data_IF_284767940816
#
_entry.id   IF_284767940816
#
_cell.length_a   1.000
_cell.length_b   1.000
_cell.length_c   1.000
_cell.angle_alpha   90.00
_cell.angle_beta   90.00
_cell.angle_gamma   90.00
#
_symmetry.space_group_name_H-M   'P 1'
#
loop_
_entity.id
_entity.type
_entity.pdbx_description
1 polymer ?
#
# COMPACT_ATOMS: atom_id res chain seq x y z
N UNK A 1 -18.30 -41.52 19.43
CA UNK A 1 -18.71 -40.42 19.40
C UNK A 1 -18.37 -39.00 18.95
N UNK A 2 -16.83 -39.07 19.25
CA UNK A 2 -16.21 -37.84 18.63
C UNK A 2 -15.43 -38.01 17.09
N UNK A 3 -15.18 -39.06 16.72
CA UNK A 3 -14.70 -39.33 15.42
C UNK A 3 -15.99 -39.04 14.26
N UNK A 4 -17.37 -39.17 14.30
CA UNK A 4 -18.55 -38.99 13.54
C UNK A 4 -18.36 -37.36 13.51
N UNK A 5 -17.76 -36.45 14.57
CA UNK A 5 -18.02 -34.60 13.86
C UNK A 5 -16.32 -34.60 13.13
N UNK A 6 -15.52 -34.66 13.05
CA UNK A 6 -14.33 -34.74 12.50
C UNK A 6 -14.61 -34.94 11.21
N UNK A 7 -15.14 -36.03 11.02
CA UNK A 7 -15.72 -36.96 9.11
C UNK A 7 -16.60 -35.95 9.00
N UNK A 8 -17.69 -35.55 9.54
CA UNK A 8 -18.54 -34.30 8.90
C UNK A 8 -18.12 -33.12 8.44
N UNK A 9 -17.42 -32.56 9.61
CA UNK A 9 -16.76 -31.17 8.99
C UNK A 9 -15.55 -31.53 7.66
N UNK A 10 -15.42 -32.39 7.42
CA UNK A 10 -14.34 -32.72 6.53
C UNK A 10 -15.37 -32.77 4.83
N UNK A 11 -16.08 -33.58 5.41
CA UNK A 11 -17.14 -33.53 4.53
C UNK A 11 -17.84 -32.22 3.53
N UNK A 12 -18.02 -31.19 4.26
CA UNK A 12 -18.52 -30.07 4.45
C UNK A 12 -17.34 -28.88 3.53
N UNK A 13 -16.44 -29.06 3.68
CA UNK A 13 -15.32 -28.25 2.79
C UNK A 13 -15.53 -28.76 1.55
N UNK A 14 -15.54 -29.87 1.07
CA UNK A 14 -15.52 -30.36 -0.22
C UNK A 14 -16.63 -30.07 -1.41
N UNK A 15 -17.61 -29.06 -0.75
CA UNK A 15 -18.77 -28.44 -1.89
C UNK A 15 -19.03 -27.50 -2.36
N UNK A 16 -17.58 -26.25 -2.04
CA UNK A 16 -17.85 -24.78 -2.84
C UNK A 16 -16.52 -24.67 -3.72
N UNK A 17 -16.76 -25.26 -4.68
CA UNK A 17 -16.04 -24.61 -5.91
C UNK A 17 -15.65 -22.91 -5.88
N UNK A 18 -16.49 -22.38 -5.05
CA UNK A 18 -15.96 -20.79 -5.01
C UNK A 18 -14.57 -20.60 -4.13
N UNK A 19 -14.14 -21.17 -3.23
CA UNK A 19 -13.52 -21.36 -2.13
C UNK A 19 -11.87 -21.06 -2.57
N UNK A 20 -11.39 -21.46 -3.86
CA UNK A 20 -9.94 -21.76 -4.21
C UNK A 20 -9.49 -20.34 -4.39
N UNK A 21 -10.29 -19.13 -4.47
CA UNK A 21 -9.99 -17.76 -4.46
C UNK A 21 -8.99 -17.08 -3.36
N UNK A 22 -9.62 -16.98 -2.57
CA UNK A 22 -9.24 -16.87 -1.21
C UNK A 22 -8.35 -18.04 -0.17
N UNK A 23 -6.83 -17.58 0.01
CA UNK A 23 -5.97 -18.13 1.25
C UNK A 23 -5.67 -17.52 2.10
N UNK A 24 -5.81 -18.62 3.30
CA UNK A 24 -4.86 -17.69 4.47
C UNK A 24 -3.56 -17.51 4.18
N UNK A 25 -3.25 -16.54 4.35
CA UNK A 25 -1.45 -16.30 4.41
C UNK A 25 -0.61 -16.41 5.59
N UNK A 26 0.49 -16.42 5.04
CA UNK A 26 1.51 -16.44 6.25
C UNK A 26 1.70 -16.05 7.44
N UNK A 27 0.84 -14.57 7.77
CA UNK A 27 0.91 -13.63 8.50
C UNK A 27 -0.58 -14.35 9.36
N UNK A 28 -0.12 -14.73 10.68
CA UNK A 28 -1.68 -14.68 11.59
C UNK A 28 -2.99 -13.60 11.08
N UNK A 29 -4.47 -14.31 10.69
CA UNK A 29 -5.61 -13.20 10.28
C UNK A 29 -5.39 -13.11 8.81
N UNK A 30 -4.32 -13.45 7.93
CA UNK A 30 -3.83 -12.81 6.57
C UNK A 30 -4.91 -13.72 5.60
N UNK A 31 -5.29 -12.71 4.53
CA UNK A 31 -6.04 -13.09 3.80
C UNK A 31 -5.15 -13.21 2.28
N UNK A 32 -5.41 -13.77 1.13
CA UNK A 32 -4.45 -13.25 -0.14
C UNK A 32 -5.48 -14.11 -0.99
N UNK A 33 -5.59 -13.74 -2.55
CA UNK A 33 -5.95 -14.35 -3.35
C UNK A 33 -4.78 -15.76 -4.24
N UNK A 34 -4.97 -16.51 -4.78
CA UNK A 34 -4.28 -17.32 -5.65
C UNK A 34 -2.60 -16.71 -5.85
N UNK A 35 -2.40 -15.87 -6.76
CA UNK A 35 -1.00 -15.25 -6.92
C UNK A 35 -0.57 -14.45 -6.53
N UNK A 36 -1.08 -13.42 -5.51
CA UNK A 36 -0.65 -12.57 -4.07
C UNK A 36 0.06 -13.35 -2.98
N UNK A 37 0.75 -12.15 -2.39
CA UNK A 37 1.44 -12.84 -1.00
C UNK A 37 0.54 -11.89 0.53
N UNK A 38 0.05 -12.57 1.54
CA UNK A 38 -0.06 -11.38 2.67
C UNK A 38 0.85 -12.40 3.79
N UNK A 39 1.31 -11.88 4.20
CA UNK A 39 2.57 -12.04 5.34
C UNK A 39 2.73 -11.37 6.49
N UNK A 40 2.18 -10.48 6.29
CA UNK A 40 1.76 -9.56 7.27
C UNK A 40 0.91 -10.00 8.43
N UNK A 41 0.47 -9.92 9.80
CA UNK A 41 -0.29 -9.88 10.53
C UNK A 41 -1.50 -9.22 9.98
N UNK A 42 -3.01 -9.91 10.04
CA UNK A 42 -4.03 -9.12 9.33
C UNK A 42 -4.04 -8.54 8.06
N UNK A 43 -3.15 -9.09 7.39
CA UNK A 43 -2.71 -8.38 6.12
C UNK A 43 -3.90 -9.06 5.17
N UNK A 44 -4.33 -8.27 3.75
CA UNK A 44 -4.55 -8.43 3.02
C UNK A 44 -4.35 -8.50 1.65
N UNK A 45 -4.06 -8.96 0.76
CA UNK A 45 -3.22 -9.31 -0.61
C UNK A 45 -4.69 -9.60 -1.81
N UNK A 46 -5.21 -8.85 -2.37
CA UNK A 46 -6.08 -9.40 -3.28
C UNK A 46 -5.69 -8.63 -5.05
N UNK A 47 -5.91 -9.33 -5.62
CA UNK A 47 -5.81 -9.49 -7.51
C UNK A 47 -4.56 -10.16 -8.13
N UNK A 48 -3.52 -9.50 -8.46
CA UNK A 48 -2.61 -10.63 -9.29
C UNK A 48 -1.17 -9.84 -9.08
N UNK A 49 -0.60 -10.94 -8.44
CA UNK A 49 0.98 -10.41 -7.80
C UNK A 49 1.07 -9.94 -6.97
N UNK A 50 0.09 -9.05 -5.80
CA UNK A 50 0.10 -8.33 -5.00
C UNK A 50 0.89 -8.45 -3.41
N UNK A 51 1.27 -8.14 -2.78
CA UNK A 51 2.19 -8.40 -1.40
C UNK A 51 1.72 -7.48 -0.69
N UNK A 52 1.04 -7.65 0.49
CA UNK A 52 0.87 -7.36 1.64
C UNK A 52 1.60 -8.11 2.64
N UNK A 53 2.89 -7.21 3.59
CA UNK A 53 3.95 -7.73 4.10
C UNK A 53 3.54 -7.16 5.71
N UNK A 54 3.44 -5.50 5.57
CA UNK A 54 2.90 -4.91 7.03
C UNK A 54 1.80 -5.41 7.65
N UNK A 55 1.98 -5.47 8.81
CA UNK A 55 0.72 -5.73 9.78
C UNK A 55 -0.31 -4.87 9.45
N UNK A 56 -1.42 -5.21 8.97
CA UNK A 56 -2.59 -4.69 9.01
C UNK A 56 -2.65 -4.26 7.21
N UNK A 57 -1.91 -4.37 6.64
CA UNK A 57 -1.15 -3.49 5.23
C UNK A 57 -2.67 -4.32 4.38
N UNK A 58 -3.10 -3.22 3.58
CA UNK A 58 -3.63 -4.19 2.07
C UNK A 58 -3.28 -3.73 0.74
N UNK A 59 -3.47 -4.32 0.12
CA UNK A 59 -2.44 -4.83 -1.14
C UNK A 59 -3.70 -5.32 -2.08
N UNK A 60 -4.03 -4.21 -3.09
CA UNK A 60 -5.46 -4.45 -4.00
C UNK A 60 -4.72 -4.05 -5.50
N UNK A 61 -5.03 -5.01 -6.75
CA UNK A 61 -4.98 -4.49 -7.81
C UNK A 61 -3.92 -5.55 -8.55
N UNK A 62 -2.64 -4.55 -9.32
CA UNK A 62 -2.22 -5.82 -10.07
C UNK A 62 -0.54 -5.03 -10.13
N UNK A 63 0.58 -6.26 -9.16
CA UNK A 63 1.93 -5.98 -8.61
C UNK A 63 2.14 -5.03 -7.94
N UNK A 64 0.55 -4.47 -7.46
CA UNK A 64 0.63 -4.24 -6.11
C UNK A 64 1.82 -4.34 -4.61
N UNK A 65 1.93 -3.41 -3.65
CA UNK A 65 3.02 -3.76 -2.43
C UNK A 65 2.91 -2.98 -1.49
N UNK A 66 2.26 -3.90 -0.61
CA UNK A 66 2.05 -2.66 0.83
C UNK A 66 3.03 -3.31 2.18
N UNK A 67 3.78 -2.92 2.35
CA UNK A 67 5.27 -3.08 3.17
C UNK A 67 4.87 -2.34 4.34
N UNK A 68 4.92 -1.35 4.69
CA UNK A 68 4.57 -0.40 6.14
C UNK A 68 3.51 -0.76 6.97
N UNK A 69 3.61 -0.81 8.14
CA UNK A 69 2.30 -1.62 8.79
C UNK A 69 1.70 -0.10 8.65
N UNK A 70 0.60 -1.16 8.66
CA UNK A 70 -1.16 0.04 8.02
C UNK A 70 -1.01 0.70 7.26
N UNK A 71 -0.03 0.06 5.68
CA UNK A 71 -0.44 0.62 4.38
C UNK A 71 -1.12 -0.03 3.70
N UNK A 72 -1.20 1.14 2.85
CA UNK A 72 -2.48 0.48 2.11
C UNK A 72 -2.17 1.11 0.10
N UNK A 73 -1.37 0.24 -0.32
CA UNK A 73 -1.25 -0.05 -1.93
C UNK A 73 -2.49 -0.08 -2.64
N UNK A 74 -2.72 0.14 -3.87
CA UNK A 74 -4.05 0.08 -4.62
C UNK A 74 -3.50 0.35 -6.33
N UNK A 75 -3.95 -0.23 -7.21
CA UNK A 75 -4.00 -0.09 -8.31
C UNK A 75 -2.99 -0.70 -9.34
N UNK A 76 -1.99 -0.35 -10.01
CA UNK A 76 -0.95 -0.85 -10.63
C UNK A 76 0.29 -0.61 -10.26
N UNK A 77 1.50 -1.34 -10.11
CA UNK A 77 2.52 -1.18 -9.78
C UNK A 77 2.34 -0.23 -8.68
N UNK A 78 1.71 0.01 -7.54
CA UNK A 78 1.83 0.68 -6.59
C UNK A 78 2.39 0.16 -5.17
N UNK A 79 3.28 1.33 -4.58
CA UNK A 79 4.69 0.54 -3.45
C UNK A 79 3.98 1.82 -2.19
N UNK A 80 3.23 0.99 -0.98
CA UNK A 80 2.91 2.12 -0.08
C UNK A 80 4.66 1.48 1.00
N UNK A 81 5.28 1.93 1.30
CA UNK A 81 6.69 1.17 2.06
C UNK A 81 6.35 1.85 3.53
N UNK A 82 6.26 3.22 3.52
CA UNK A 82 6.15 3.70 4.92
C UNK A 82 4.66 2.95 5.27
N UNK A 83 4.99 3.09 7.36
CA UNK A 83 4.06 3.09 8.01
C UNK A 83 2.87 4.00 7.85
N UNK A 84 2.05 3.73 7.89
CA UNK A 84 0.28 4.21 7.67
C UNK A 84 1.07 5.11 6.44
N UNK A 85 1.20 4.97 5.34
CA UNK A 85 1.04 5.51 4.26
C UNK A 85 -0.11 4.84 2.85
N UNK A 86 -0.54 5.29 2.37
CA UNK A 86 -1.29 5.30 1.29
C UNK A 86 -0.41 5.24 -0.30
N UNK A 87 -0.89 4.48 -1.05
CA UNK A 87 -0.29 4.68 -2.21
C UNK A 87 -1.11 4.27 -3.72
N UNK A 88 -1.68 5.10 -4.17
CA UNK A 88 -3.05 4.80 -5.11
C UNK A 88 -2.97 5.29 -6.51
N UNK A 89 -3.52 4.46 -7.55
CA UNK A 89 -3.01 4.57 -8.91
C UNK A 89 -2.53 3.59 -9.78
N UNK A 90 -1.36 3.99 -10.58
CA UNK A 90 -0.05 3.51 -11.40
C UNK A 90 1.16 4.11 -10.79
N UNK A 91 2.02 3.20 -10.91
CA UNK A 91 3.30 3.45 -10.45
C UNK A 91 3.55 4.37 -9.14
N UNK A 92 2.61 4.59 -8.37
CA UNK A 92 2.57 5.37 -7.35
C UNK A 92 3.82 4.89 -6.16
N UNK A 93 4.39 5.86 -5.36
CA UNK A 93 5.34 5.38 -4.21
C UNK A 93 5.31 5.97 -3.42
N UNK A 94 4.20 5.82 -1.75
CA UNK A 94 4.58 6.64 -0.45
C UNK A 94 5.51 5.90 0.31
N UNK A 95 6.39 6.22 0.33
CA UNK A 95 7.67 5.81 1.25
C UNK A 95 7.88 6.75 2.67
N UNK A 96 7.39 7.91 2.40
CA UNK A 96 7.14 8.31 4.52
C UNK A 96 6.27 8.27 5.24
N UNK A 97 6.52 8.19 6.70
CA UNK A 97 5.86 7.67 7.49
C UNK A 97 4.26 8.27 7.50
N UNK A 98 3.65 7.99 7.15
CA UNK A 98 2.09 8.67 6.83
C UNK A 98 1.81 9.31 6.28
N UNK A 99 2.51 9.01 4.43
CA UNK A 99 2.82 9.52 3.37
C UNK A 99 1.16 8.99 2.48
N UNK A 100 0.98 10.34 1.63
CA UNK A 100 -0.20 9.80 0.79
C UNK A 100 0.62 10.20 -0.69
N UNK A 101 0.65 8.57 -1.56
CA UNK A 101 0.82 9.22 -3.27
C UNK A 101 -0.39 9.17 -4.22
N UNK A 102 -0.85 9.32 -4.65
CA UNK A 102 -2.15 9.04 -6.26
C UNK A 102 -2.14 9.49 -7.08
N UNK A 103 -2.24 9.13 -7.72
CA UNK A 103 -2.43 9.53 -9.45
C UNK A 103 -1.67 8.52 -10.69
N UNK A 104 -0.74 8.76 -10.85
CA UNK A 104 0.25 8.34 -11.86
C UNK A 104 1.95 8.60 -11.84
N UNK A 105 2.87 7.51 -11.50
CA UNK A 105 4.03 8.15 -11.43
C UNK A 105 4.14 9.16 -10.38
N UNK A 106 3.50 9.21 -9.17
CA UNK A 106 4.03 9.80 -8.06
C UNK A 106 4.45 9.70 -7.03
N UNK A 107 5.09 10.38 -6.01
CA UNK A 107 6.12 10.12 -5.49
C UNK A 107 5.69 10.89 -4.19
N UNK A 108 5.23 10.20 -2.39
CA UNK A 108 5.60 10.62 -1.56
C UNK A 108 6.45 10.06 -0.56
N UNK A 109 8.15 11.03 -0.53
CA UNK A 109 9.26 10.30 0.11
C UNK A 109 9.10 11.13 1.92
N UNK A 110 8.67 11.96 2.04
CA UNK A 110 8.41 13.18 3.33
C UNK A 110 7.51 12.61 4.38
N UNK A 111 7.97 12.70 5.73
CA UNK A 111 7.22 12.25 6.40
C UNK A 111 5.81 12.74 6.19
N UNK A 112 4.73 12.51 6.31
CA UNK A 112 3.38 13.30 5.96
C UNK A 112 3.09 13.72 5.10
N UNK A 113 3.92 13.47 4.12
CA UNK A 113 3.46 14.39 2.46
C UNK A 113 2.66 13.77 1.68
N UNK A 114 2.10 14.39 0.77
CA UNK A 114 1.03 13.88 0.04
C UNK A 114 1.53 14.50 -1.13
N UNK A 115 1.33 13.63 -2.40
CA UNK A 115 1.91 14.04 -3.60
C UNK A 115 1.00 13.55 -4.76
N UNK A 116 -0.30 14.08 -5.66
CA UNK A 116 -1.20 13.95 -6.46
C UNK A 116 -0.99 14.08 -7.43
N UNK A 117 -1.37 13.39 -8.81
CA UNK A 117 -1.79 13.92 -10.34
C UNK A 117 -0.88 13.37 -10.89
N UNK A 118 0.21 13.42 -12.03
CA UNK A 118 0.69 13.02 -12.44
C UNK A 118 2.55 13.28 -12.57
N UNK A 119 3.30 12.51 -11.99
CA UNK A 119 4.71 12.21 -11.95
C UNK A 119 5.25 13.38 -10.72
N UNK A 120 4.37 13.73 -9.93
CA UNK A 120 4.49 14.47 -8.72
C UNK A 120 5.47 14.46 -7.87
N UNK A 121 6.17 15.09 -7.00
CA UNK A 121 7.02 14.20 -5.92
C UNK A 121 7.00 15.34 -4.61
N UNK A 122 6.29 14.76 -3.67
CA UNK A 122 6.63 15.52 -2.59
C UNK A 122 7.90 14.83 -1.53
N UNK A 123 8.75 15.30 -1.42
CA UNK A 123 10.24 15.01 -0.31
C UNK A 123 10.07 15.24 0.76
N UNK A 124 9.10 16.82 1.32
CA UNK A 124 9.68 17.17 2.24
C UNK A 124 8.58 16.99 3.59
N UNK A 125 9.14 17.01 4.82
CA UNK A 125 8.22 16.90 5.48
C UNK A 125 6.53 17.85 5.79
N UNK A 126 5.84 17.08 5.74
CA UNK A 126 4.58 17.84 5.76
C UNK A 126 4.19 18.39 4.34
N UNK A 127 4.97 17.84 3.63
CA UNK A 127 4.54 18.72 1.94
C UNK A 127 3.42 18.20 1.52
N UNK A 128 2.96 18.98 0.80
CA UNK A 128 1.33 19.05 -0.05
C UNK A 128 2.04 19.24 -1.94
N UNK A 129 1.84 18.46 -2.47
CA UNK A 129 2.32 18.63 -4.01
C UNK A 129 1.26 18.07 -4.71
N UNK A 130 0.80 19.07 -5.81
CA UNK A 130 -0.82 18.82 -6.57
C UNK A 130 -0.35 18.98 -8.24
N UNK A 131 -0.54 18.44 -9.22
CA UNK A 131 -0.88 18.79 -10.73
C UNK A 131 0.26 17.83 -11.26
N UNK A 132 1.04 18.41 -12.35
CA UNK A 132 1.87 17.06 -13.44
C UNK A 132 3.17 17.88 -13.17
N UNK A 133 4.13 16.70 -13.38
CA UNK A 133 5.63 17.30 -13.63
C UNK A 133 5.88 18.58 -12.79
N UNK A 134 5.83 17.95 -11.58
CA UNK A 134 6.60 19.29 -10.59
C UNK A 134 8.38 19.50 -10.81
N UNK A 135 9.00 20.45 -10.71
CA UNK A 135 10.25 20.40 -10.82
C UNK A 135 11.05 20.04 -9.89
N UNK A 136 11.96 19.79 -10.28
CA UNK A 136 13.22 18.68 -9.42
C UNK A 136 13.91 19.83 -8.10
N UNK A 137 13.65 21.33 -8.78
CA UNK A 137 13.61 22.39 -7.77
C UNK A 137 12.56 22.88 -6.72
N UNK A 138 11.48 22.15 -6.90
CA UNK A 138 10.38 22.95 -6.51
C UNK A 138 9.94 22.15 -4.63
N UNK A 139 10.85 21.22 -5.00
CA UNK A 139 10.49 20.77 -3.24
C UNK A 139 11.98 20.27 -2.89
N UNK A 140 12.35 21.70 -2.19
CA UNK A 140 13.95 21.58 -1.67
C UNK A 140 13.67 20.91 -0.24
N UNK A 141 14.73 19.83 -0.08
CA UNK A 141 14.51 18.93 0.62
C UNK A 141 15.46 19.13 2.08
N UNK A 142 14.95 19.98 2.80
CA UNK A 142 15.68 20.25 3.85
C UNK A 142 15.39 19.37 4.79
N UNK A 143 14.05 18.68 5.22
CA UNK A 143 14.07 17.33 5.79
C UNK A 143 13.01 16.58 5.88
N UNK A 144 13.39 15.44 5.62
CA UNK A 144 12.22 14.87 5.24
C UNK A 144 11.41 13.72 6.31
N UNK A 145 11.92 13.96 7.26
CA UNK A 145 11.19 13.15 9.04
C UNK A 145 11.01 14.21 10.13
N UNK A 146 11.46 15.56 9.76
CA UNK A 146 11.22 16.51 10.88
C UNK A 146 10.48 18.35 9.89
N UNK A 147 9.71 18.40 10.76
CA UNK A 147 9.53 20.18 10.65
C UNK A 147 10.75 21.22 10.43
N UNK A 148 10.64 21.63 9.86
CA UNK A 148 11.35 22.95 9.37
C UNK A 148 11.05 24.26 8.43
N UNK A 149 10.97 25.30 8.96
CA UNK A 149 10.71 26.37 7.92
C UNK A 149 10.58 26.84 6.65
N UNK A 150 11.99 25.60 6.47
CA UNK A 150 12.45 26.31 4.80
C UNK A 150 12.19 24.77 4.25
N UNK A 151 11.21 23.70 4.71
CA UNK A 151 10.67 22.95 4.21
C UNK A 151 9.10 23.32 2.85
N UNK A 152 9.59 22.72 1.91
CA UNK A 152 8.11 23.31 0.94
C UNK A 152 7.04 22.97 1.35
N UNK A 153 6.02 23.13 1.67
CA UNK A 153 4.73 22.94 2.48
C UNK A 153 3.71 22.76 1.23
N UNK A 154 3.88 23.88 0.00
CA UNK A 154 2.78 23.35 -1.06
C UNK A 154 3.32 23.74 -2.09
N UNK A 155 3.14 22.72 -3.44
CA UNK A 155 3.50 22.74 -4.85
C UNK A 155 2.36 22.66 -5.66
N UNK A 156 2.08 23.35 -6.89
CA UNK A 156 1.17 23.57 -7.85
C UNK A 156 1.82 22.72 -8.63
N UNK A 157 2.17 21.88 -9.27
CA UNK A 157 2.59 21.31 -10.71
C UNK A 157 2.68 21.83 -11.76
N UNK A 158 2.97 22.67 -12.64
CA UNK A 158 2.39 22.64 -14.48
C UNK A 158 2.50 21.63 -15.01
#
# INVERSE_FOLDING_TARGET
>A
MKKIFTILALTIVFNVNAQDLWYQGTGSNAIHTVSSTASGIYSTAMGYTTTASGQASTAMGGYTTARGNYSTASGNYSLASGNYSTAMGKWTTASGYYSTAMGNGTRASGSRSTAMGAYTIASDFGSLVIGRYNSSGSTVTNSATAFSTANTAFVIGN
#
